data_IF_803700765184
#
_entry.id   IF_803700765184
#
_cell.length_a   1.000
_cell.length_b   1.000
_cell.length_c   1.000
_cell.angle_alpha   90.00
_cell.angle_beta   90.00
_cell.angle_gamma   90.00
#
_symmetry.space_group_name_H-M   'P 1'
#
loop_
_entity.id
_entity.type
_entity.pdbx_description
1 polymer ?
#
# COMPACT_ATOMS: atom_id res chain seq x y z
N UNK A 1 -67.60 -42.58 27.08
CA UNK A 1 -67.02 -43.19 26.76
C UNK A 1 -65.35 -42.57 26.05
N UNK A 2 -64.47 -42.13 26.99
CA UNK A 2 -63.26 -42.83 27.00
C UNK A 2 -62.37 -42.79 25.94
N UNK A 3 -61.24 -41.94 26.05
CA UNK A 3 -60.21 -42.08 25.50
C UNK A 3 -59.97 -40.73 24.45
N UNK A 4 -58.54 -40.13 25.89
CA UNK A 4 -57.37 -39.93 26.13
C UNK A 4 -56.12 -40.27 25.28
N UNK A 5 -56.18 -39.41 24.91
CA UNK A 5 -54.18 -39.72 24.22
C UNK A 5 -54.08 -39.12 22.98
N UNK A 6 -53.53 -38.06 22.37
CA UNK A 6 -51.90 -38.13 23.13
C UNK A 6 -51.20 -36.76 22.27
N UNK A 7 -49.94 -36.14 23.06
CA UNK A 7 -49.58 -35.09 22.37
C UNK A 7 -48.44 -35.67 21.41
N UNK A 8 -48.56 -34.40 20.27
CA UNK A 8 -47.33 -34.33 19.85
C UNK A 8 -47.17 -32.73 19.51
N UNK A 9 -46.72 -31.92 20.59
CA UNK A 9 -45.88 -30.67 20.43
C UNK A 9 -44.76 -30.84 19.01
N UNK A 10 -45.18 -30.37 17.77
CA UNK A 10 -44.02 -29.92 16.92
C UNK A 10 -43.30 -28.61 17.57
N UNK A 11 -42.04 -29.29 18.45
CA UNK A 11 -40.91 -28.24 18.28
C UNK A 11 -40.60 -27.46 16.50
N UNK A 12 -41.44 -26.18 16.81
CA UNK A 12 -41.03 -25.36 15.61
C UNK A 12 -39.31 -24.99 15.77
N UNK A 13 -38.43 -25.46 14.66
CA UNK A 13 -37.44 -25.50 14.62
C UNK A 13 -36.88 -24.03 14.71
N UNK A 14 -36.88 -23.08 15.47
CA UNK A 14 -36.23 -21.78 14.71
C UNK A 14 -34.64 -22.13 14.23
N UNK A 15 -34.32 -22.35 13.15
CA UNK A 15 -33.09 -22.29 12.18
C UNK A 15 -32.39 -21.23 12.51
N UNK A 16 -32.28 -21.07 13.25
CA UNK A 16 -30.95 -20.12 13.85
C UNK A 16 -30.08 -20.32 12.57
N UNK A 17 -30.06 -19.54 11.33
CA UNK A 17 -29.20 -19.96 10.48
C UNK A 17 -28.54 -18.60 10.21
N UNK A 18 -28.03 -17.99 11.66
CA UNK A 18 -26.91 -17.11 11.73
C UNK A 18 -25.62 -17.59 11.16
N UNK A 19 -25.61 -18.02 10.32
CA UNK A 19 -24.82 -17.93 9.50
C UNK A 19 -23.87 -16.75 8.73
N UNK A 20 -23.23 -15.83 10.13
CA UNK A 20 -22.46 -14.80 9.99
C UNK A 20 -21.46 -15.64 8.67
N UNK A 21 -22.05 -14.80 8.08
CA UNK A 21 -20.63 -14.84 6.74
C UNK A 21 -19.84 -14.14 6.90
N UNK A 22 -19.24 -14.46 7.92
CA UNK A 22 -17.79 -13.38 7.17
C UNK A 22 -17.95 -12.69 6.12
N UNK A 23 -18.13 -11.57 5.48
CA UNK A 23 -18.25 -11.04 4.54
C UNK A 23 -17.52 -11.83 3.45
N UNK A 24 -17.58 -12.38 2.94
CA UNK A 24 -16.57 -13.55 1.83
C UNK A 24 -16.22 -13.17 0.71
N UNK A 25 -15.01 -11.99 1.14
CA UNK A 25 -13.88 -11.88 0.25
C UNK A 25 -13.24 -12.76 -0.39
N UNK A 26 -14.09 -12.57 -2.24
CA UNK A 26 -13.55 -13.65 -3.26
C UNK A 26 -12.43 -13.20 -3.67
N UNK A 27 -11.83 -14.37 -4.46
CA UNK A 27 -10.74 -14.75 -5.55
C UNK A 27 -10.63 -15.28 -6.02
N UNK A 28 -12.01 -15.62 -6.66
CA UNK A 28 -12.28 -16.86 -7.53
C UNK A 28 -12.04 -16.41 -9.03
N UNK A 29 -12.01 -14.79 -9.42
CA UNK A 29 -11.97 -14.33 -10.74
C UNK A 29 -11.07 -13.18 -10.04
N UNK A 30 -10.54 -12.54 -11.74
CA UNK A 30 -9.64 -11.34 -11.59
C UNK A 30 -10.62 -10.22 -10.86
N UNK A 31 -12.01 -10.23 -11.42
CA UNK A 31 -13.05 -9.47 -11.57
C UNK A 31 -13.27 -9.00 -9.66
N UNK A 32 -13.61 -10.40 -9.20
CA UNK A 32 -13.96 -10.50 -8.13
C UNK A 32 -12.66 -10.40 -6.84
N UNK A 33 -11.40 -10.68 -7.02
CA UNK A 33 -10.41 -10.14 -6.44
C UNK A 33 -10.21 -8.38 -6.52
N UNK A 34 -10.47 -7.71 -7.49
CA UNK A 34 -10.70 -6.26 -7.51
C UNK A 34 -11.65 -5.85 -6.71
N UNK A 35 -12.70 -6.25 -6.71
CA UNK A 35 -14.38 -5.98 -6.28
C UNK A 35 -13.72 -6.04 -4.38
N UNK A 36 -13.10 -7.47 -4.52
CA UNK A 36 -12.80 -7.88 -2.69
C UNK A 36 -11.99 -6.35 -2.20
N UNK A 37 -10.82 -5.75 -3.21
CA UNK A 37 -9.77 -4.92 -2.71
C UNK A 37 -10.86 -3.75 -2.20
N UNK A 38 -11.94 -3.53 -3.05
CA UNK A 38 -12.12 -1.80 -2.79
C UNK A 38 -13.51 -2.54 -1.73
N UNK A 39 -13.88 -3.46 -1.32
CA UNK A 39 -14.91 -4.00 -0.36
C UNK A 39 -14.09 -4.18 0.83
N UNK A 40 -12.69 -4.30 0.96
CA UNK A 40 -11.70 -4.56 2.53
C UNK A 40 -11.66 -2.74 2.23
N UNK A 41 -11.73 -1.58 1.89
CA UNK A 41 -11.51 -0.58 1.91
C UNK A 41 -12.78 0.10 2.57
N UNK A 42 -13.80 -0.24 2.13
CA UNK A 42 -14.90 -0.18 2.16
C UNK A 42 -15.29 -0.49 3.94
N UNK A 43 -15.46 -1.62 3.66
CA UNK A 43 -15.58 -2.08 5.47
C UNK A 43 -14.49 -2.06 6.71
N UNK A 44 -13.40 -0.64 6.12
CA UNK A 44 -12.92 -0.42 7.29
C UNK A 44 -11.38 -1.58 7.34
N UNK A 45 -11.15 -2.32 6.60
CA UNK A 45 -10.60 -3.14 6.70
C UNK A 45 -8.93 -3.24 5.93
N UNK A 46 -8.42 -2.17 5.79
CA UNK A 46 -7.40 -2.32 4.83
C UNK A 46 -6.27 -2.80 4.53
N UNK A 47 -6.03 -3.44 6.12
CA UNK A 47 -4.88 -4.17 6.50
C UNK A 47 -4.93 -5.41 5.67
N UNK A 48 -6.20 -6.05 5.17
CA UNK A 48 -6.54 -7.26 4.42
C UNK A 48 -6.12 -7.20 3.49
N UNK A 49 -5.49 -5.86 2.01
CA UNK A 49 -5.55 -5.73 0.85
C UNK A 49 -4.25 -6.79 0.54
N UNK A 50 -3.31 -6.50 1.84
CA UNK A 50 -2.32 -7.31 1.50
C UNK A 50 -2.02 -9.05 1.32
N UNK A 51 -3.59 -9.26 1.51
CA UNK A 51 -3.58 -11.22 1.30
C UNK A 51 -4.12 -11.08 -0.15
N UNK A 52 -4.36 -10.18 -1.03
CA UNK A 52 -4.50 -10.05 -2.22
C UNK A 52 -3.10 -10.21 -3.22
N UNK A 53 -2.30 -9.84 -2.44
CA UNK A 53 -1.12 -9.48 -2.91
C UNK A 53 -0.31 -11.36 -3.26
N UNK A 54 -0.09 -11.65 -4.59
CA UNK A 54 1.02 -12.47 -4.41
C UNK A 54 2.23 -12.58 -3.52
N UNK A 55 2.28 -13.87 -2.92
CA UNK A 55 4.12 -14.01 -2.36
C UNK A 55 4.66 -14.92 -3.06
N UNK A 56 6.07 -14.70 -3.46
CA UNK A 56 6.54 -16.03 -3.68
C UNK A 56 7.07 -17.19 -2.77
N UNK A 57 7.37 -16.12 -1.08
CA UNK A 57 7.91 -17.37 -0.72
C UNK A 57 7.43 -16.70 1.01
N UNK A 58 7.61 -17.57 2.19
CA UNK A 58 7.03 -17.12 3.48
C UNK A 58 7.85 -16.17 3.61
N UNK A 59 9.06 -14.89 3.63
CA UNK A 59 9.43 -14.17 4.06
C UNK A 59 8.84 -13.06 3.49
N UNK A 60 8.42 -12.58 2.31
CA UNK A 60 7.49 -11.64 1.38
C UNK A 60 6.31 -12.05 2.39
N UNK A 61 5.55 -13.12 2.80
CA UNK A 61 4.67 -13.17 3.17
C UNK A 61 4.41 -12.42 4.41
N UNK A 62 5.58 -12.68 5.48
CA UNK A 62 5.89 -11.79 6.39
C UNK A 62 5.95 -10.65 6.46
N UNK A 63 6.43 -10.21 5.17
CA UNK A 63 6.96 -8.54 5.59
C UNK A 63 5.60 -7.81 4.79
N UNK A 64 4.57 -8.58 4.07
CA UNK A 64 3.25 -7.98 3.34
C UNK A 64 2.40 -8.10 4.87
N UNK A 65 2.43 -9.38 5.68
CA UNK A 65 1.21 -9.20 6.69
C UNK A 65 1.65 -7.83 7.77
N UNK A 66 3.28 -7.65 7.87
CA UNK A 66 3.01 -6.68 8.38
C UNK A 66 2.70 -5.46 7.63
N UNK A 67 3.10 -5.20 6.75
CA UNK A 67 2.48 -3.88 5.70
C UNK A 67 0.82 -3.80 6.26
N UNK A 68 0.25 -5.34 6.17
CA UNK A 68 -1.51 -5.25 6.65
C UNK A 68 -1.43 -4.18 7.97
N UNK A 69 -0.79 -4.74 8.91
CA UNK A 69 -0.77 -4.37 10.02
C UNK A 69 -0.77 -2.46 10.32
N UNK A 70 0.61 -2.39 9.10
CA UNK A 70 0.47 -0.48 9.12
C UNK A 70 -0.43 0.03 8.57
N UNK A 71 -1.23 -0.45 7.39
CA UNK A 71 -2.12 -0.01 6.73
C UNK A 71 -3.36 0.02 7.41
N UNK A 72 -3.46 -0.99 8.29
CA UNK A 72 -4.60 -0.44 9.44
C UNK A 72 -4.64 0.33 10.05
N UNK A 73 -3.74 0.94 10.85
CA UNK A 73 -3.09 2.03 11.38
C UNK A 73 -3.47 2.75 11.10
N UNK A 74 -2.65 2.76 10.07
CA UNK A 74 -2.74 4.17 8.84
C UNK A 74 -4.47 4.55 8.35
N UNK A 75 -5.72 3.65 8.17
CA UNK A 75 -6.53 3.55 8.74
C UNK A 75 -7.47 4.22 9.65
N UNK A 76 -7.08 3.76 11.38
CA UNK A 76 -7.30 3.98 12.23
C UNK A 76 -6.89 5.43 12.24
N UNK A 77 -5.62 5.89 11.97
CA UNK A 77 -4.95 7.38 12.10
C UNK A 77 -6.06 8.32 11.13
N UNK A 78 -6.50 7.67 9.95
CA UNK A 78 -6.94 8.97 8.95
C UNK A 78 -8.39 8.83 9.89
N UNK A 79 -8.97 8.04 10.47
CA UNK A 79 -10.52 7.72 11.42
C UNK A 79 -10.54 8.97 12.61
N UNK A 80 -8.90 8.64 13.18
CA UNK A 80 -8.84 9.69 14.16
C UNK A 80 -9.13 11.17 14.01
N UNK A 81 -8.32 11.11 12.41
CA UNK A 81 -8.27 12.52 12.07
C UNK A 81 -9.18 13.33 11.98
N UNK A 82 -10.12 12.39 10.76
CA UNK A 82 -11.34 12.91 10.45
C UNK A 82 -12.15 12.99 11.47
N UNK A 83 -12.11 12.34 12.68
CA UNK A 83 -13.00 12.97 14.06
C UNK A 83 -12.19 14.36 14.22
N UNK A 84 -11.32 14.45 14.60
CA UNK A 84 -10.80 15.92 15.44
C UNK A 84 -10.57 16.58 14.54
N UNK A 85 -10.23 16.84 13.38
CA UNK A 85 -10.07 18.18 11.90
C UNK A 85 -11.26 17.35 11.17
N UNK A 86 -12.28 17.48 11.28
CA UNK A 86 -13.79 17.18 10.35
C UNK A 86 -13.51 18.55 9.09
N UNK A 87 -13.49 19.75 9.26
CA UNK A 87 -13.34 21.04 8.56
C UNK A 87 -12.11 20.74 7.73
N UNK A 88 -10.85 20.55 8.05
CA UNK A 88 -9.74 20.51 7.24
C UNK A 88 -9.36 19.52 6.46
N UNK A 89 -10.16 18.08 7.24
CA UNK A 89 -10.10 16.77 6.22
C UNK A 89 -11.31 16.87 4.87
N UNK A 90 -12.45 17.62 5.20
CA UNK A 90 -13.52 18.26 4.03
C UNK A 90 -12.85 18.78 3.05
N UNK A 91 -12.33 20.19 3.44
CA UNK A 91 -11.41 21.27 2.62
C UNK A 91 -9.88 20.60 1.66
N UNK A 92 -9.76 19.32 2.38
CA UNK A 92 -8.50 18.60 1.87
C UNK A 92 -8.92 18.07 0.63
N UNK A 93 -10.28 17.39 1.04
CA UNK A 93 -10.51 16.56 -0.14
C UNK A 93 -11.67 17.41 -0.90
N UNK A 94 -12.08 18.66 -1.10
CA UNK A 94 -12.72 19.28 -2.09
C UNK A 94 -11.34 19.83 -2.79
N UNK A 95 -10.57 20.00 -2.32
CA UNK A 95 -9.12 20.28 -2.78
C UNK A 95 -8.55 19.27 -3.37
N UNK A 96 -8.44 18.14 -3.16
CA UNK A 96 -8.08 17.10 -3.81
C UNK A 96 -9.49 16.71 -5.14
N UNK A 97 -10.48 16.62 -5.15
CA UNK A 97 -11.48 16.04 -5.75
C UNK A 97 -11.28 17.67 -7.20
N UNK A 98 -11.06 18.97 -6.67
CA UNK A 98 -10.90 19.93 -7.80
C UNK A 98 -9.89 19.64 -8.86
N UNK A 99 -8.58 18.92 -8.37
CA UNK A 99 -7.35 18.83 -8.38
C UNK A 99 -7.30 17.51 -9.43
N UNK A 100 -8.05 16.53 -9.15
CA UNK A 100 -7.72 14.95 -9.55
C UNK A 100 -8.51 15.27 -10.72
N UNK A 101 -9.51 15.89 -11.35
CA UNK A 101 -10.34 15.71 -12.25
C UNK A 101 -9.42 15.39 -14.05
N UNK A 102 -8.77 15.50 -13.92
CA UNK A 102 -7.18 15.30 -15.15
C UNK A 102 -6.62 14.48 -14.37
N UNK A 103 -6.16 13.95 -13.62
CA UNK A 103 -5.03 12.98 -12.93
C UNK A 103 -4.97 11.89 -12.06
N UNK A 104 -6.25 11.07 -11.77
CA UNK A 104 -6.35 9.80 -10.93
C UNK A 104 -5.15 8.89 -10.56
N UNK A 105 -5.15 7.49 -10.49
CA UNK A 105 -3.96 6.79 -10.18
C UNK A 105 -2.75 7.18 -10.58
N UNK A 106 -2.66 7.73 -11.86
CA UNK A 106 -1.97 8.25 -12.48
C UNK A 106 -0.90 8.90 -11.71
N UNK A 107 -1.76 10.22 -11.61
CA UNK A 107 -0.91 11.29 -10.10
C UNK A 107 0.05 10.58 -8.68
N UNK A 108 -1.25 9.45 -7.98
CA UNK A 108 -0.42 9.00 -7.18
C UNK A 108 0.94 8.21 -7.80
N UNK A 109 0.84 7.54 -9.01
CA UNK A 109 1.91 6.74 -9.82
C UNK A 109 3.05 8.09 -9.60
N UNK A 110 2.61 9.31 -10.65
CA UNK A 110 3.64 9.86 -10.24
C UNK A 110 4.40 10.19 -8.69
N UNK A 111 3.93 10.82 -7.56
CA UNK A 111 4.16 10.79 -6.47
C UNK A 111 5.08 9.70 -6.10
N UNK A 112 4.78 8.50 -6.36
CA UNK A 112 5.77 7.58 -5.91
C UNK A 112 6.68 7.23 -7.01
N UNK A 113 6.75 7.37 -7.90
CA UNK A 113 7.74 7.36 -9.39
C UNK A 113 8.83 8.50 -9.16
N UNK A 114 8.40 9.11 -8.14
CA UNK A 114 9.99 10.51 -8.44
C UNK A 114 9.50 11.01 -9.84
N UNK A 115 8.35 11.04 -9.86
CA UNK A 115 8.18 11.94 -11.22
C UNK A 115 8.70 13.11 -10.79
N UNK A 116 9.59 14.28 -11.53
CA UNK A 116 10.32 15.19 -11.49
C UNK A 116 8.66 15.77 -11.98
N UNK A 117 8.46 16.86 -10.94
CA UNK A 117 7.47 17.70 -10.76
C UNK A 117 7.93 19.39 -11.32
N UNK A 118 8.38 19.05 -12.48
CA UNK A 118 8.60 20.35 -13.07
C UNK A 118 7.67 21.38 -12.68
N UNK A 119 7.25 21.92 -11.11
CA UNK A 119 6.49 22.81 -10.55
C UNK A 119 7.32 24.14 -9.76
N UNK A 120 7.88 25.09 -10.69
CA UNK A 120 7.96 26.17 -10.61
C UNK A 120 7.12 27.01 -9.44
N UNK A 121 7.40 26.55 -8.68
CA UNK A 121 6.41 26.98 -7.13
C UNK A 121 7.02 27.11 -6.02
N UNK A 122 7.42 28.07 -5.49
CA UNK A 122 8.05 28.82 -4.67
C UNK A 122 7.91 28.59 -3.30
N UNK A 123 7.87 26.81 -3.13
CA UNK A 123 8.16 26.29 -1.54
C UNK A 123 9.16 25.66 -1.31
N UNK A 124 9.76 25.45 0.26
CA UNK A 124 10.53 24.78 0.47
C UNK A 124 10.13 23.16 0.02
N UNK A 125 11.07 22.52 -0.09
CA UNK A 125 11.12 20.57 -0.32
C UNK A 125 9.98 20.46 0.90
N UNK A 126 10.35 20.78 2.01
CA UNK A 126 9.70 20.70 3.33
C UNK A 126 8.36 20.89 3.55
N UNK A 127 7.63 21.74 2.45
CA UNK A 127 6.37 22.80 2.26
C UNK A 127 5.68 21.62 1.16
N UNK A 128 6.09 20.95 0.50
CA UNK A 128 5.80 20.32 -0.67
C UNK A 128 5.71 18.82 0.07
N UNK A 129 6.64 18.39 0.63
CA UNK A 129 6.43 17.10 1.56
C UNK A 129 5.13 16.77 2.26
N UNK A 130 4.60 18.28 3.06
CA UNK A 130 3.86 18.53 4.40
C UNK A 130 3.15 18.00 3.56
N UNK A 131 2.30 18.77 2.26
CA UNK A 131 0.95 19.11 1.69
C UNK A 131 0.51 17.80 0.93
N UNK A 132 1.55 16.58 0.41
CA UNK A 132 1.42 15.11 0.01
C UNK A 132 1.12 14.66 0.71
N UNK A 133 1.95 14.62 2.25
CA UNK A 133 1.63 14.00 3.70
C UNK A 133 0.68 14.30 4.32
N UNK A 134 0.18 15.32 4.27
CA UNK A 134 -1.43 15.74 4.76
C UNK A 134 -2.64 15.07 3.90
N UNK A 135 -2.57 15.28 2.45
CA UNK A 135 -3.44 14.37 1.24
C UNK A 135 -3.40 13.03 1.83
N UNK A 136 -2.35 12.77 1.94
CA UNK A 136 -1.94 11.38 2.24
C UNK A 136 -2.90 10.60 3.40
N UNK A 137 -2.74 11.41 4.44
CA UNK A 137 -3.62 10.96 5.86
C UNK A 137 -4.60 11.57 5.65
N UNK A 138 -5.58 12.56 4.98
CA UNK A 138 -7.14 12.78 5.31
C UNK A 138 -7.31 11.70 4.37
N UNK A 139 -7.13 10.81 3.53
CA UNK A 139 -7.72 9.55 2.69
C UNK A 139 -7.02 9.30 2.16
N UNK A 140 -6.06 8.20 3.01
CA UNK A 140 -5.43 7.12 2.39
C UNK A 140 -5.52 6.23 1.13
N UNK A 141 -7.07 5.89 1.19
CA UNK A 141 -7.75 4.98 0.47
C UNK A 141 -8.79 5.46 -0.61
N UNK A 142 -9.14 6.97 -0.22
CA UNK A 142 -10.60 6.97 -1.41
C UNK A 142 -9.87 7.21 -3.00
N UNK A 143 -8.84 7.57 -3.14
CA UNK A 143 -8.34 7.14 -4.42
C UNK A 143 -9.03 5.36 -4.99
N UNK A 144 -8.50 4.80 -4.38
CA UNK A 144 -9.23 3.54 -4.41
C UNK A 144 -10.58 2.98 -4.27
N UNK A 145 -11.33 3.85 -3.70
CA UNK A 145 -13.00 3.76 -3.50
C UNK A 145 -13.17 4.30 -4.50
N UNK A 146 -12.67 5.77 -4.66
CA UNK A 146 -13.48 6.27 -6.41
C UNK A 146 -12.95 5.27 -7.25
N UNK A 147 -11.81 5.24 -7.60
CA UNK A 147 -11.42 4.51 -9.02
C UNK A 147 -11.43 3.00 -9.35
N UNK A 148 -11.94 2.63 -8.06
CA UNK A 148 -12.11 0.56 -8.30
C UNK A 148 -12.83 0.84 -9.77
N UNK A 149 -14.12 1.54 -9.84
CA UNK A 149 -15.11 1.58 -10.84
C UNK A 149 -14.35 1.36 -12.05
N UNK A 150 -13.31 2.08 -12.48
CA UNK A 150 -12.52 2.28 -13.68
C UNK A 150 -11.17 1.46 -13.79
N UNK A 151 -11.10 0.38 -12.50
CA UNK A 151 -10.51 -0.73 -12.88
C UNK A 151 -11.19 -1.92 -13.60
N UNK A 152 -10.23 -2.28 -14.10
CA UNK A 152 -10.83 -3.40 -15.23
C UNK A 152 -9.71 -4.91 -15.51
N UNK A 153 -10.15 -5.92 -16.01
CA UNK A 153 -9.26 -7.00 -15.76
C UNK A 153 -8.95 -7.20 -17.27
N UNK A 154 -8.60 -7.06 -18.08
CA UNK A 154 -8.46 -8.17 -19.61
C UNK A 154 -7.69 -9.35 -19.56
N UNK A 155 -7.85 -9.94 -19.47
CA UNK A 155 -7.29 -11.89 -19.40
C UNK A 155 -6.93 -11.59 -20.75
N UNK A 156 -5.29 -12.33 -20.30
CA UNK A 156 -4.38 -12.75 -21.01
C UNK A 156 -3.76 -13.95 -21.67
N UNK A 157 -4.42 -14.69 -20.40
CA UNK A 157 -4.50 -16.16 -20.81
C UNK A 157 -5.21 -16.98 -19.72
N UNK A 158 -4.90 -18.26 -19.56
CA UNK A 158 -5.91 -18.81 -18.51
C UNK A 158 -5.62 -18.57 -16.83
N UNK A 159 -4.37 -17.70 -16.75
CA UNK A 159 -3.87 -18.03 -15.25
C UNK A 159 -3.27 -16.83 -15.16
N UNK A 160 -3.48 -15.84 -16.01
CA UNK A 160 -3.03 -14.13 -15.70
C UNK A 160 -4.07 -13.07 -16.78
N UNK A 161 -4.14 -12.12 -15.88
CA UNK A 161 -4.74 -11.13 -16.38
C UNK A 161 -3.98 -9.77 -16.43
N UNK A 162 -4.07 -8.77 -16.75
CA UNK A 162 -4.01 -7.57 -17.02
C UNK A 162 -5.15 -6.51 -16.09
N UNK A 163 -4.24 -5.88 -14.87
CA UNK A 163 -4.76 -4.55 -14.63
C UNK A 163 -4.79 -3.57 -15.49
N UNK A 164 -6.35 -3.00 -16.03
CA UNK A 164 -6.38 -1.94 -16.05
C UNK A 164 -7.31 -0.92 -15.65
N UNK A 165 -6.81 0.32 -16.12
CA UNK A 165 -7.62 1.68 -15.67
C UNK A 165 -8.35 2.69 -16.37
N UNK A 166 -9.33 2.94 -16.63
CA UNK A 166 -10.49 3.60 -17.95
C UNK A 166 -9.90 2.76 -18.89
N UNK A 167 -10.06 1.31 -19.54
CA UNK A 167 -9.49 0.69 -20.22
C UNK A 167 -8.00 0.78 -21.14
N UNK A 168 -7.10 1.39 -20.37
CA UNK A 168 -5.61 1.59 -20.64
C UNK A 168 -4.66 1.32 -19.25
N UNK A 169 -3.22 1.04 -19.50
CA UNK A 169 -2.31 0.56 -18.70
C UNK A 169 -2.40 1.78 -17.15
N UNK A 170 -2.37 0.94 -16.18
CA UNK A 170 -2.52 2.11 -14.74
C UNK A 170 -0.83 2.74 -15.24
N UNK A 171 0.01 2.23 -14.99
CA UNK A 171 1.55 2.61 -15.02
C UNK A 171 2.20 2.45 -17.02
N UNK A 172 2.80 3.26 -17.61
CA UNK A 172 3.05 3.47 -18.88
C UNK A 172 3.87 2.87 -18.81
N UNK A 173 4.24 1.64 -19.59
CA UNK A 173 5.20 0.38 -20.09
C UNK A 173 5.39 -0.83 -19.17
N UNK A 174 4.64 -0.58 -17.70
CA UNK A 174 4.00 -1.61 -16.87
C UNK A 174 3.40 -1.98 -16.48
N UNK A 175 2.45 -3.48 -17.09
CA UNK A 175 1.68 -3.80 -16.33
C UNK A 175 1.25 -4.70 -15.17
N UNK A 176 0.67 -4.00 -14.22
CA UNK A 176 -0.21 -4.70 -12.91
C UNK A 176 -0.54 -5.80 -13.38
N UNK A 177 -0.13 -7.21 -13.24
CA UNK A 177 -0.60 -8.58 -13.34
C UNK A 177 -1.56 -8.93 -12.02
N UNK A 178 -3.02 -9.72 -12.70
CA UNK A 178 -3.56 -11.22 -11.68
C UNK A 178 -3.19 -12.31 -12.06
N UNK A 179 -2.84 -13.16 -11.12
CA UNK A 179 -2.32 -13.78 -11.58
C UNK A 179 -2.96 -15.34 -10.78
N UNK A 180 -3.44 -16.27 -11.25
CA UNK A 180 -4.31 -17.28 -10.52
C UNK A 180 -3.04 -18.71 -9.82
N UNK A 181 -2.94 -18.57 -8.38
CA UNK A 181 -1.98 -19.67 -7.13
C UNK A 181 -2.77 -20.86 -8.29
N UNK A 182 -1.30 -22.12 -8.67
CA UNK A 182 -2.03 -23.32 -8.98
C UNK A 182 -2.75 -23.76 -7.90
N UNK A 183 -2.27 -23.80 -6.09
CA UNK A 183 -2.31 -24.35 -5.03
C UNK A 183 -3.28 -24.20 -4.54
N UNK A 184 -4.33 -23.31 -4.61
CA UNK A 184 -5.65 -22.74 -3.75
C UNK A 184 -6.99 -22.13 -5.03
N UNK A 185 -6.00 -22.24 -6.18
CA UNK A 185 -6.79 -21.24 -7.56
C UNK A 185 -7.58 -19.99 -7.09
N UNK A 186 -6.64 -19.05 -6.25
CA UNK A 186 -7.24 -18.04 -5.94
C UNK A 186 -6.44 -16.59 -7.08
N UNK A 187 -7.29 -15.94 -7.36
CA UNK A 187 -6.43 -15.02 -8.03
C UNK A 187 -5.57 -13.61 -7.30
N UNK A 188 -4.75 -13.67 -7.53
CA UNK A 188 -3.15 -12.24 -6.40
C UNK A 188 -2.89 -11.44 -7.28
N UNK A 189 -2.99 -10.20 -6.87
CA UNK A 189 -1.88 -9.04 -7.24
C UNK A 189 -0.37 -9.48 -7.46
N UNK A 190 0.10 -9.24 -8.95
CA UNK A 190 1.54 -9.89 -8.52
C UNK A 190 2.27 -8.16 -8.62
N UNK A 191 2.85 -8.15 -7.64
CA UNK A 191 3.81 -6.59 -7.75
C UNK A 191 5.05 -6.68 -8.80
N UNK A 192 5.18 -5.60 -9.49
CA UNK A 192 6.10 -5.66 -10.47
C UNK A 192 7.67 -5.55 -10.06
N UNK A 193 8.09 -6.78 -9.04
CA UNK A 193 9.10 -6.36 -8.51
C UNK A 193 10.47 -7.00 -8.79
N UNK A 194 9.82 -7.94 -10.28
CA UNK A 194 10.68 -8.78 -11.02
C UNK A 194 11.07 -8.29 -12.69
N UNK A 195 10.53 -7.08 -12.61
CA UNK A 195 11.21 -6.15 -13.92
C UNK A 195 12.77 -6.07 -13.44
N UNK A 196 13.08 -6.01 -15.11
CA UNK A 196 14.69 -6.04 -15.08
C UNK A 196 15.11 -4.56 -14.69
N UNK A 197 14.72 -3.55 -14.77
CA UNK A 197 14.81 -2.43 -14.37
C UNK A 197 14.59 -2.08 -12.61
N UNK A 198 13.87 -3.16 -11.88
CA UNK A 198 13.68 -3.25 -10.79
C UNK A 198 14.50 -4.44 -9.78
N UNK A 199 15.14 -5.38 -10.52
CA UNK A 199 15.95 -6.40 -10.25
C UNK A 199 17.11 -6.13 -9.35
N UNK A 200 17.49 -4.52 -9.64
CA UNK A 200 18.96 -4.22 -9.02
C UNK A 200 18.49 -3.36 -7.78
N UNK A 201 17.36 -3.05 -7.15
CA UNK A 201 17.07 -2.13 -6.73
C UNK A 201 15.97 -3.37 -5.34
N UNK A 202 15.10 -4.25 -5.52
CA UNK A 202 14.87 -5.22 -4.76
C UNK A 202 15.05 -6.71 -5.00
N UNK A 203 15.66 -6.92 -3.73
CA UNK A 203 16.51 -8.57 -3.36
C UNK A 203 15.37 -9.28 -3.05
N UNK A 204 15.35 -10.48 -3.23
CA UNK A 204 14.66 -12.00 -2.76
C UNK A 204 15.37 -12.00 -1.72
N UNK A 205 16.30 -11.77 -1.34
CA UNK A 205 16.67 -13.11 -0.13
C UNK A 205 15.90 -12.52 1.26
N UNK A 206 16.45 -13.80 1.96
CA UNK A 206 15.72 -13.33 3.68
C UNK A 206 16.06 -12.43 4.17
N UNK A 207 17.38 -12.05 4.11
CA UNK A 207 18.42 -10.89 4.73
C UNK A 207 17.51 -9.39 4.23
N UNK A 208 17.19 -9.51 3.03
CA UNK A 208 16.63 -8.31 2.24
C UNK A 208 15.22 -8.23 2.97
N UNK A 209 14.40 -9.48 2.98
CA UNK A 209 13.05 -9.50 3.66
C UNK A 209 12.68 -8.77 4.83
N UNK A 210 13.96 -9.46 5.32
CA UNK A 210 13.89 -8.59 7.58
C UNK A 210 14.23 -7.25 7.25
N UNK A 211 14.71 -6.54 6.05
CA UNK A 211 15.49 -4.89 6.57
C UNK A 211 14.17 -4.78 5.91
N UNK A 212 13.32 -4.84 4.93
CA UNK A 212 12.46 -4.40 4.42
C UNK A 212 11.27 -4.55 5.85
N UNK A 213 11.00 -5.66 6.08
CA UNK A 213 9.90 -5.58 7.30
C UNK A 213 10.17 -4.83 8.57
N UNK A 214 11.84 -4.98 8.54
CA UNK A 214 12.05 -3.89 9.62
C UNK A 214 11.51 -2.23 9.66
N UNK A 215 11.76 -1.92 8.18
CA UNK A 215 11.30 -0.69 7.73
C UNK A 215 9.85 -0.07 7.98
N UNK A 216 9.12 -1.28 7.92
CA UNK A 216 8.02 -0.77 7.66
C UNK A 216 7.18 -1.18 8.98
N UNK A 217 8.38 -1.77 9.92
CA UNK A 217 8.07 -1.89 11.62
C UNK A 217 8.39 -0.09 12.14
N UNK A 218 9.39 0.12 11.57
CA UNK A 218 9.60 1.84 12.37
C UNK A 218 8.46 2.38 11.53
N UNK A 219 7.85 2.07 10.33
CA UNK A 219 6.56 2.85 9.60
C UNK A 219 5.30 2.99 10.54
N UNK A 220 5.06 1.58 10.80
CA UNK A 220 3.84 1.50 11.97
C UNK A 220 4.15 1.96 13.47
N UNK A 221 5.12 2.16 13.75
CA UNK A 221 5.16 2.43 14.98
C UNK A 221 5.43 4.03 14.83
N UNK A 222 5.44 5.12 14.09
CA UNK A 222 5.49 6.36 13.77
C UNK A 222 3.69 6.42 13.48
N UNK A 223 3.13 5.90 12.89
CA UNK A 223 1.58 5.76 12.44
C UNK A 223 0.71 5.54 13.63
N UNK A 224 1.59 5.04 14.87
CA UNK A 224 0.68 4.41 16.10
C UNK A 224 1.22 5.94 16.81
N UNK A 225 2.17 6.28 16.83
CA UNK A 225 2.59 7.53 18.05
C UNK A 225 1.50 8.54 17.21
N UNK A 226 1.35 8.84 15.74
CA UNK A 226 0.70 10.14 15.57
C UNK A 226 -0.40 9.95 16.04
N UNK A 227 -0.96 8.56 15.98
CA UNK A 227 -2.31 8.28 16.43
C UNK A 227 -2.65 8.54 17.55
N UNK A 228 -2.21 8.29 18.51
CA UNK A 228 -2.04 8.48 20.02
C UNK A 228 -1.66 9.59 20.66
N UNK A 229 -1.07 10.56 19.51
CA UNK A 229 -0.82 12.12 19.46
C UNK A 229 -2.25 13.01 19.41
N UNK A 230 -2.75 12.04 18.38
CA UNK A 230 -4.24 12.94 18.07
C UNK A 230 -5.44 12.70 18.84
N UNK A 231 -5.02 11.43 19.40
CA UNK A 231 -6.19 10.82 20.81
C UNK A 231 -5.99 11.81 21.71
N UNK A 232 -4.86 11.97 22.22
CA UNK A 232 -4.57 12.53 22.93
C UNK A 232 -4.51 13.87 23.11
N UNK A 233 -4.73 14.89 21.87
CA UNK A 233 -5.14 16.29 21.46
C UNK A 233 -4.18 16.65 21.76
N UNK A 234 -2.50 16.90 21.65
CA UNK A 234 -1.35 17.46 21.38
C UNK A 234 -1.05 18.10 20.34
N UNK A 235 -1.91 17.30 19.08
CA UNK A 235 -1.73 17.94 17.76
C UNK A 235 -3.32 18.80 17.55
N UNK A 236 -2.90 20.03 16.62
CA UNK A 236 -4.35 21.13 16.79
C UNK A 236 -4.86 21.18 15.25
N UNK A 237 -4.05 20.29 14.66
CA UNK A 237 -4.15 20.57 13.01
C UNK A 237 -3.80 19.34 12.20
N UNK A 238 -4.70 19.42 10.97
CA UNK A 238 -3.91 18.32 10.53
C UNK A 238 -2.24 18.82 9.85
N UNK A 239 -2.15 19.94 9.59
CA UNK A 239 -0.90 20.56 9.23
C UNK A 239 0.35 20.48 10.46
N UNK A 240 -0.43 20.59 11.68
CA UNK A 240 0.76 20.23 12.94
C UNK A 240 0.83 18.67 12.66
N UNK A 241 -0.15 17.55 12.71
CA UNK A 241 0.17 16.27 12.54
C UNK A 241 1.06 15.85 11.37
N UNK A 242 0.94 16.64 9.79
CA UNK A 242 2.10 16.35 9.05
C UNK A 242 3.06 16.87 9.35
N UNK A 243 3.41 17.45 10.10
CA UNK A 243 4.88 18.26 10.64
C UNK A 243 5.66 17.01 11.55
N UNK A 244 4.77 16.41 12.56
CA UNK A 244 5.49 15.98 13.27
C UNK A 244 5.37 14.76 12.83
N UNK A 245 4.86 14.02 11.58
CA UNK A 245 4.83 13.08 10.91
C UNK A 245 6.12 13.29 9.77
N UNK A 246 6.60 14.55 9.80
CA UNK A 246 7.76 14.38 9.07
C UNK A 246 9.00 14.15 9.72
N UNK A 247 8.44 15.34 10.85
CA UNK A 247 9.62 15.02 11.65
C UNK A 247 10.05 13.65 12.48
N UNK A 248 9.00 12.87 12.84
CA UNK A 248 9.58 11.50 13.18
C UNK A 248 10.03 10.44 12.11
N UNK A 249 9.65 10.78 10.99
CA UNK A 249 9.92 10.16 9.57
C UNK A 249 11.61 10.49 8.94
N UNK A 250 12.17 11.63 9.72
CA UNK A 250 13.37 12.12 9.61
C UNK A 250 13.87 11.46 10.32
N UNK A 251 13.99 11.49 11.30
CA UNK A 251 15.47 10.83 12.35
C UNK A 251 15.05 9.45 12.36
N UNK A 252 13.87 8.76 11.92
CA UNK A 252 14.33 7.29 11.62
C UNK A 252 14.08 6.69 10.45
N UNK A 253 13.66 7.21 9.56
CA UNK A 253 14.26 6.54 7.82
C UNK A 253 15.87 6.63 7.60
N UNK A 254 16.14 7.49 7.73
CA UNK A 254 17.68 7.39 7.04
C UNK A 254 18.23 6.09 7.24
N UNK A 255 18.15 5.88 8.37
CA UNK A 255 18.89 4.41 8.89
C UNK A 255 18.54 3.61 8.51
N UNK A 256 16.93 3.28 7.94
CA UNK A 256 16.79 2.22 7.41
C UNK A 256 16.66 2.24 5.65
N UNK A 257 17.28 3.34 5.57
CA UNK A 257 17.06 3.48 4.50
C UNK A 257 19.07 3.39 3.85
N UNK A 258 19.86 3.41 5.00
CA UNK A 258 21.09 3.63 4.86
C UNK A 258 21.04 1.94 4.99
N UNK A 259 20.63 1.08 5.95
CA UNK A 259 20.44 -0.09 5.72
C UNK A 259 20.08 -1.16 4.62
N UNK A 260 19.69 -0.52 3.73
CA UNK A 260 19.17 -1.02 2.66
C UNK A 260 19.75 -0.75 1.66
N UNK A 261 20.33 0.45 1.48
CA UNK A 261 21.43 1.02 0.48
C UNK A 261 22.74 -0.34 0.74
N UNK A 262 23.70 -0.07 1.84
CA UNK A 262 24.11 -1.11 2.49
C UNK A 262 24.24 -2.69 1.98
N UNK A 263 22.32 -3.35 2.57
CA UNK A 263 22.72 -4.62 1.97
C UNK A 263 22.78 -4.40 0.44
N UNK A 264 22.35 -3.26 -0.39
CA UNK A 264 21.94 -3.57 -1.54
C UNK A 264 23.11 -3.81 -2.41
N UNK A 265 24.25 -2.96 -1.54
CA UNK A 265 25.70 -2.79 -2.04
C UNK A 265 26.77 -4.11 -2.31
N UNK A 266 25.84 -4.68 -0.88
CA UNK A 266 26.21 -5.85 -0.37
C UNK A 266 26.42 -7.30 -1.45
N UNK A 267 25.31 -6.82 -1.81
CA UNK A 267 24.26 -7.74 -2.53
C UNK A 267 24.67 -7.88 -3.85
N UNK A 268 25.23 -7.27 -4.59
CA UNK A 268 25.45 -6.52 -5.69
C UNK A 268 27.24 -6.94 -6.13
N UNK A 269 27.69 -6.43 -5.21
CA UNK A 269 29.38 -7.06 -4.97
C UNK A 269 29.32 -8.68 -4.78
N UNK A 270 28.41 -9.42 -4.56
CA UNK A 270 28.31 -10.68 -4.09
C UNK A 270 27.83 -11.27 -5.55
N UNK A 271 27.32 -10.70 -6.35
CA UNK A 271 27.07 -11.13 -7.98
C UNK A 271 27.32 -10.66 -8.81
N UNK A 272 28.30 -9.62 -8.52
CA UNK A 272 29.42 -9.47 -9.82
C UNK A 272 28.66 -8.35 -10.53
N UNK A 273 28.06 -7.83 -9.66
CA UNK A 273 27.22 -6.40 -10.69
C UNK A 273 28.03 -4.94 -9.91
N UNK A 274 27.69 -3.86 -11.27
CA UNK A 274 28.37 -2.65 -11.34
C UNK A 274 27.63 -1.97 -10.28
N UNK A 275 28.28 -0.92 -9.68
CA UNK A 275 27.32 -0.31 -9.21
C UNK A 275 26.83 0.75 -10.01
N UNK A 276 25.82 0.99 -10.08
CA UNK A 276 24.64 2.11 -10.93
C UNK A 276 24.94 3.40 -10.61
N UNK A 277 25.55 3.88 -9.50
CA UNK A 277 26.22 5.38 -9.20
C UNK A 277 27.67 5.21 -10.28
N UNK A 278 27.38 5.59 -11.26
CA UNK A 278 28.81 5.89 -12.08
C UNK A 278 29.26 7.49 -11.91
N UNK A 279 29.40 6.85 -10.12
CA UNK A 279 30.66 8.64 -9.83
C UNK A 279 31.54 8.33 -10.48
N UNK A 280 31.55 8.71 -11.70
CA UNK A 280 33.03 9.25 -12.10
C UNK A 280 34.14 10.08 -11.41
N UNK A 281 34.78 9.18 -10.10
CA UNK A 281 35.92 9.37 -9.05
C UNK A 281 37.00 9.07 -10.18
N UNK A 282 37.10 9.18 -11.09
CA UNK A 282 38.15 8.74 -12.17
C UNK A 282 39.49 9.90 -11.37
N UNK A 283 40.56 8.99 -10.57
CA UNK A 283 41.83 9.83 -10.15
C UNK A 283 42.53 10.27 -11.26
N UNK A 284 42.87 11.58 -11.35
CA UNK A 284 43.91 11.80 -12.64
C UNK A 284 45.13 10.84 -12.43
N UNK A 285 45.48 9.88 -13.46
CA UNK A 285 46.52 9.16 -13.35
C UNK A 285 47.59 10.53 -14.08
N UNK A 286 48.70 10.64 -13.07
CA UNK A 286 49.84 11.29 -13.15
C UNK A 286 51.06 10.77 -14.39
N UNK A 287 50.89 11.24 -15.54
CA UNK A 287 51.86 10.62 -16.43
C UNK A 287 53.48 10.33 -15.75
N UNK A 288 54.17 9.42 -15.95
CA UNK A 288 55.52 9.12 -15.37
C UNK A 288 55.95 10.26 -16.03
N UNK A 289 56.99 10.83 -15.27
CA UNK A 289 58.39 11.72 -15.34
C UNK A 289 58.84 10.55 -16.02
N UNK A 290 59.94 10.92 -17.49
CA UNK A 290 60.80 10.74 -18.11
C UNK A 290 62.45 11.48 -17.60
#
# INVERSE_FOLDING_TARGET
MCGVLRWILSPLVIVLASCSRDPGYSQASPEATIATAKQMVKDGKAGLLVKLIHSDDENMRRCLNRLGHTLAHLQDLAMELNRAFPEEVRKLREEAASQTANSGLSGLARTFTGGRATSRRDGSPADAMNSSLTRLFASPFEALEEESANLTALQLDQETSSLLYKGGPIIPAVPILLKQDPKDKRWYFVLPIDLPILNGYFFKTPEAWRTYTGLIATLDNIVKDLTQDVRDGKLKSLNDTARVAGEKAFTSLPFAIIAIDRLTAAERRTRGLSDPSGSSGGTPKTPPLK
#
